data_IF_209493060057
#
_entry.id   IF_209493060057
#
_cell.length_a   1.000
_cell.length_b   1.000
_cell.length_c   1.000
_cell.angle_alpha   90.00
_cell.angle_beta   90.00
_cell.angle_gamma   90.00
#
_symmetry.space_group_name_H-M   'P 1'
#
loop_
_entity.id
_entity.type
_entity.pdbx_description
1 polymer ?
#
# COMPACT_ATOMS: atom_id res chain seq x y z
N UNK A 1 7.90 1.01 18.39
CA UNK A 1 6.13 0.76 16.49
C UNK A 1 6.54 -0.85 16.55
N UNK A 2 5.47 -0.94 16.08
CA UNK A 2 5.49 -2.34 15.66
C UNK A 2 4.23 -2.72 14.34
N UNK A 3 4.42 -3.18 13.16
CA UNK A 3 3.56 -2.74 12.09
C UNK A 3 3.67 -4.15 11.26
N UNK A 4 2.71 -4.08 10.86
CA UNK A 4 2.17 -5.18 9.48
C UNK A 4 2.74 -5.20 8.30
N UNK A 5 3.38 -5.37 7.77
CA UNK A 5 3.95 -4.92 6.72
C UNK A 5 3.24 -6.25 5.21
N UNK A 6 1.98 -5.74 4.79
CA UNK A 6 1.72 -6.92 3.45
C UNK A 6 1.58 -6.34 2.27
N UNK A 7 2.32 -7.49 0.99
CA UNK A 7 2.23 -7.24 0.00
C UNK A 7 3.61 -7.02 -0.64
N UNK A 8 3.68 -6.31 -1.87
CA UNK A 8 5.57 -5.72 -2.16
C UNK A 8 6.34 -6.92 -2.69
N UNK A 9 5.62 -7.83 -2.97
CA UNK A 9 5.93 -9.23 -3.76
C UNK A 9 5.37 -9.96 -4.19
N UNK A 10 5.85 -10.82 -5.68
CA UNK A 10 5.44 -11.18 -6.81
C UNK A 10 5.81 -12.80 -7.26
N UNK A 11 5.37 -12.94 -8.40
CA UNK A 11 5.66 -14.64 -8.53
C UNK A 11 5.42 -13.71 -10.30
N UNK A 12 7.11 -13.72 -10.89
CA UNK A 12 6.73 -13.96 -12.80
C UNK A 12 6.87 -15.14 -13.13
N UNK A 13 6.41 -15.13 -14.12
CA UNK A 13 5.76 -16.64 -14.73
C UNK A 13 6.38 -15.78 -16.22
N UNK A 14 7.44 -16.47 -16.56
CA UNK A 14 8.56 -16.53 -18.24
C UNK A 14 7.72 -17.47 -19.31
N UNK A 15 7.50 -17.31 -20.54
CA UNK A 15 7.57 -18.02 -21.72
C UNK A 15 8.34 -17.38 -22.24
N UNK A 16 9.60 -18.36 -22.36
CA UNK A 16 10.28 -18.45 -23.10
C UNK A 16 9.97 -18.98 -24.53
N UNK A 17 10.24 -18.51 -26.02
CA UNK A 17 9.87 -18.81 -27.02
C UNK A 17 11.54 -18.70 -28.37
N UNK A 18 12.20 -20.02 -28.75
CA UNK A 18 12.90 -20.19 -29.46
C UNK A 18 12.74 -20.73 -31.03
N UNK A 19 11.75 -19.75 -31.98
CA UNK A 19 11.45 -20.88 -33.46
C UNK A 19 10.26 -21.52 -32.43
N UNK A 20 10.32 -23.26 -33.07
CA UNK A 20 9.55 -23.82 -32.64
C UNK A 20 9.33 -24.64 -31.34
N UNK A 21 10.02 -24.14 -30.56
CA UNK A 21 10.53 -24.52 -28.94
C UNK A 21 10.51 -23.78 -28.10
N UNK A 22 9.38 -23.99 -26.89
CA UNK A 22 9.03 -22.86 -25.96
C UNK A 22 9.50 -23.92 -24.49
N UNK A 23 9.79 -23.08 -23.59
CA UNK A 23 9.51 -23.33 -21.85
C UNK A 23 9.36 -22.08 -21.02
N UNK A 24 9.06 -22.91 -20.13
CA UNK A 24 8.31 -21.77 -18.69
C UNK A 24 9.48 -21.27 -17.92
N UNK A 25 9.47 -20.36 -16.94
CA UNK A 25 10.18 -20.10 -15.80
C UNK A 25 9.57 -18.99 -15.34
N UNK A 26 9.83 -19.98 -13.84
CA UNK A 26 8.95 -18.62 -12.67
C UNK A 26 9.96 -17.93 -11.83
N UNK A 27 10.07 -16.95 -11.35
CA UNK A 27 10.79 -16.41 -10.67
C UNK A 27 10.13 -15.72 -9.11
N UNK A 28 10.35 -15.66 -8.38
CA UNK A 28 10.29 -14.85 -7.30
C UNK A 28 10.93 -13.76 -6.97
N UNK A 29 9.93 -12.40 -6.84
CA UNK A 29 10.81 -11.06 -6.27
C UNK A 29 10.01 -10.34 -5.29
N UNK A 30 10.87 -9.67 -4.53
CA UNK A 30 10.65 -8.58 -3.22
C UNK A 30 10.88 -7.14 -3.75
N UNK A 31 9.82 -6.32 -3.87
CA UNK A 31 9.83 -4.91 -3.47
C UNK A 31 10.37 -4.29 -2.33
N UNK A 32 9.43 -5.01 -1.41
CA UNK A 32 9.83 -4.51 -0.53
C UNK A 32 11.27 -4.20 0.80
N UNK A 33 12.15 -4.54 -0.07
CA UNK A 33 13.69 -4.48 0.29
C UNK A 33 13.87 -3.22 0.92
N UNK A 34 13.80 -2.32 0.13
CA UNK A 34 14.26 -0.66 0.40
C UNK A 34 13.42 -0.05 1.55
N UNK A 35 12.12 -0.15 1.66
CA UNK A 35 11.02 0.53 2.86
C UNK A 35 11.58 -0.48 3.84
N UNK A 36 11.68 -1.94 4.19
CA UNK A 36 11.64 -2.77 4.84
C UNK A 36 13.35 -2.43 5.80
N UNK A 37 14.48 -2.08 5.20
CA UNK A 37 15.61 -2.06 5.25
C UNK A 37 15.57 -0.74 6.01
N UNK A 38 14.94 0.29 5.49
CA UNK A 38 14.95 1.81 6.26
C UNK A 38 14.24 2.02 7.35
N UNK A 39 13.01 1.22 7.72
CA UNK A 39 12.15 0.69 8.54
C UNK A 39 13.19 0.34 9.79
N UNK A 40 13.66 -0.26 9.84
CA UNK A 40 14.66 -1.31 10.43
C UNK A 40 15.85 -0.54 11.12
N UNK A 41 16.60 0.25 10.15
CA UNK A 41 17.68 1.65 10.42
C UNK A 41 16.49 2.45 11.51
N UNK A 42 15.20 2.69 11.08
CA UNK A 42 14.91 3.53 12.20
C UNK A 42 14.24 2.98 13.83
N UNK A 43 14.39 1.85 13.86
CA UNK A 43 14.05 1.51 15.11
C UNK A 43 12.54 0.27 14.67
N UNK A 44 11.86 0.29 14.21
CA UNK A 44 10.76 -0.27 13.43
C UNK A 44 10.83 -1.35 13.84
N UNK A 45 9.79 -2.25 14.19
CA UNK A 45 9.29 -3.61 14.07
C UNK A 45 8.55 -3.88 13.42
N UNK A 46 9.38 -4.67 12.23
CA UNK A 46 8.13 -4.55 10.52
C UNK A 46 8.09 -6.62 10.89
N UNK A 47 7.07 -6.65 10.86
CA UNK A 47 6.65 -8.18 10.74
C UNK A 47 5.68 -8.04 9.00
N UNK A 48 6.50 -8.45 8.37
CA UNK A 48 6.42 -8.75 6.87
C UNK A 48 5.73 -9.94 6.52
N UNK A 49 4.82 -9.66 5.59
CA UNK A 49 3.97 -10.16 5.37
C UNK A 49 3.61 -10.73 3.72
N UNK A 50 4.54 -11.63 2.58
CA UNK A 50 4.71 -11.15 1.57
C UNK A 50 3.60 -11.63 1.02
N UNK A 51 2.77 -11.07 -0.63
CA UNK A 51 1.46 -11.58 -0.67
C UNK A 51 1.17 -13.20 -1.20
N UNK A 52 1.77 -13.98 -1.37
CA UNK A 52 1.72 -15.49 -1.41
C UNK A 52 1.56 -15.76 0.04
N UNK A 53 2.34 -15.70 1.28
CA UNK A 53 1.56 -16.11 2.50
C UNK A 53 0.26 -15.79 3.02
N UNK A 54 -0.17 -14.34 2.38
CA UNK A 54 -1.10 -13.77 3.13
C UNK A 54 -2.50 -14.82 3.63
N UNK A 55 -2.60 -15.55 1.76
CA UNK A 55 -3.71 -16.69 2.06
C UNK A 55 -3.94 -17.71 2.97
N UNK A 56 -2.32 -18.04 3.74
CA UNK A 56 -2.34 -18.75 4.74
C UNK A 56 -2.41 -18.54 6.37
N UNK A 57 -1.05 -17.67 6.11
CA UNK A 57 -0.67 -16.70 7.46
C UNK A 57 -1.67 -15.31 8.04
N UNK A 58 -2.56 -15.08 7.40
CA UNK A 58 -3.25 -13.47 7.80
C UNK A 58 -4.21 -14.11 8.78
N UNK A 59 -3.80 -12.80 9.55
CA UNK A 59 -4.41 -13.41 11.35
C UNK A 59 -6.43 -13.48 10.87
N UNK A 60 -6.91 -14.53 11.38
CA UNK A 60 -8.62 -14.70 11.80
C UNK A 60 -8.96 -14.25 12.83
N UNK A 61 -8.17 -13.64 13.56
CA UNK A 61 -8.82 -13.11 15.16
C UNK A 61 -8.46 -11.43 15.12
N UNK A 62 -9.63 -10.41 15.50
CA UNK A 62 -8.66 -9.18 15.80
C UNK A 62 -7.93 -8.78 16.80
N UNK A 63 -7.88 -10.29 18.08
CA UNK A 63 -6.92 -9.77 18.57
C UNK A 63 -5.21 -9.72 18.19
N UNK A 64 -4.96 -10.70 17.26
CA UNK A 64 -4.04 -10.92 16.28
C UNK A 64 -3.09 -9.50 15.59
N UNK A 65 -4.03 -8.73 15.56
CA UNK A 65 -4.03 -7.53 14.62
C UNK A 65 -3.66 -6.28 15.68
N UNK A 66 -4.27 -6.28 16.84
CA UNK A 66 -4.03 -5.51 18.17
C UNK A 66 -2.91 -5.30 18.59
N UNK A 67 -2.14 -6.34 17.91
CA UNK A 67 -0.52 -6.08 18.38
C UNK A 67 0.01 -5.01 17.99
N UNK A 68 -0.20 -4.64 16.54
CA UNK A 68 0.59 -3.88 15.77
C UNK A 68 -0.06 -2.32 16.14
N UNK A 69 1.02 -1.43 15.65
CA UNK A 69 0.38 -0.04 15.73
C UNK A 69 -0.46 0.64 14.40
N UNK A 70 -0.04 -0.29 13.50
CA UNK A 70 -0.14 0.02 11.73
C UNK A 70 -0.40 -1.07 10.98
N UNK A 71 -1.31 -1.56 10.11
CA UNK A 71 -1.16 -2.39 8.75
C UNK A 71 -1.18 -0.95 7.62
N UNK A 72 0.08 -1.62 6.86
CA UNK A 72 0.70 -1.13 5.32
C UNK A 72 0.39 -2.10 4.35
N UNK A 73 -0.43 -1.97 3.85
CA UNK A 73 -0.79 -2.72 2.36
C UNK A 73 -0.01 -1.99 1.06
N UNK A 74 0.84 -2.77 0.35
CA UNK A 74 1.46 -2.12 -0.80
C UNK A 74 1.39 -3.25 -2.00
N UNK A 75 1.36 -2.76 -3.30
CA UNK A 75 0.71 -3.79 -4.18
C UNK A 75 0.51 -5.07 -4.00
N UNK A 76 -0.61 -5.26 -2.96
CA UNK A 76 -1.33 -6.56 -3.35
C UNK A 76 -2.63 -6.44 -3.62
N UNK A 77 -3.40 -7.14 -4.29
CA UNK A 77 -5.02 -6.60 -4.39
C UNK A 77 -5.80 -7.53 -3.84
N UNK A 78 -7.11 -7.17 -3.29
CA UNK A 78 -8.48 -7.47 -2.78
C UNK A 78 -8.30 -8.96 -2.62
N UNK A 79 -8.40 -9.31 -3.77
CA UNK A 79 -8.64 -11.00 -3.86
C UNK A 79 -7.54 -12.03 -3.16
N UNK A 80 -6.87 -11.25 -3.09
CA UNK A 80 -5.04 -12.24 -2.27
C UNK A 80 -5.97 -12.28 -0.81
N UNK A 81 -6.92 -11.39 -0.35
CA UNK A 81 -7.55 -11.32 1.88
C UNK A 81 -8.92 -12.22 1.06
N UNK A 82 -9.31 -11.57 -0.12
CA UNK A 82 -11.01 -12.47 0.32
C UNK A 82 -11.11 -13.85 -0.31
N UNK A 83 -9.92 -14.21 -1.19
CA UNK A 83 -9.79 -15.64 -1.55
C UNK A 83 -8.67 -16.78 -0.89
N UNK A 84 -8.80 -16.82 0.68
CA UNK A 84 -8.68 -17.31 1.63
C UNK A 84 -8.31 -19.04 1.01
N UNK A 85 -6.78 -19.56 1.24
CA UNK A 85 -7.48 -21.09 0.90
C UNK A 85 -8.48 -21.85 1.17
N UNK A 86 -8.78 -21.70 2.47
CA UNK A 86 -10.20 -22.36 3.30
C UNK A 86 -11.06 -22.59 2.36
N UNK A 87 -11.29 -20.87 1.78
CA UNK A 87 -12.19 -20.60 1.01
C UNK A 87 -12.35 -20.83 -0.44
N UNK A 88 -11.54 -20.79 -1.08
CA UNK A 88 -10.79 -21.31 -2.33
C UNK A 88 -10.79 -22.59 -2.95
N UNK A 89 -9.85 -23.05 -1.90
CA UNK A 89 -9.99 -24.85 -2.20
C UNK A 89 -10.98 -25.58 -1.78
N UNK A 90 -11.08 -25.40 -0.62
CA UNK A 90 -12.34 -26.12 0.97
C UNK A 90 -13.66 -25.83 1.07
N UNK A 91 -14.28 -24.89 0.04
CA UNK A 91 -15.10 -24.40 0.40
C UNK A 91 -16.17 -23.94 1.60
N UNK A 92 -14.90 -23.49 2.45
CA UNK A 92 -15.00 -23.05 3.81
C UNK A 92 -15.58 -22.04 3.95
N UNK A 93 -16.44 -21.61 4.92
CA UNK A 93 -16.65 -20.28 5.40
C UNK A 93 -15.68 -19.53 6.63
N UNK A 94 -14.91 -18.61 6.15
CA UNK A 94 -13.80 -17.79 7.50
C UNK A 94 -13.80 -16.58 7.50
N UNK A 95 -13.33 -15.80 8.21
CA UNK A 95 -13.72 -14.22 8.67
C UNK A 95 -13.48 -13.95 7.84
N UNK A 96 -14.09 -12.44 6.95
CA UNK A 96 -13.17 -11.58 5.96
C UNK A 96 -12.03 -11.18 6.45
N UNK A 97 -11.17 -11.02 6.01
CA UNK A 97 -9.68 -10.55 5.95
C UNK A 97 -10.14 -9.24 5.95
N UNK A 98 -10.65 -9.12 5.32
CA UNK A 98 -10.43 -7.15 4.87
C UNK A 98 -11.76 -6.14 5.83
N UNK A 99 -12.58 -7.31 6.23
CA UNK A 99 -13.36 -7.36 7.40
C UNK A 99 -12.93 -6.73 8.71
N UNK A 100 -11.77 -7.67 9.08
CA UNK A 100 -10.85 -7.43 10.57
C UNK A 100 -10.26 -6.20 9.99
N UNK A 101 -9.50 -6.27 9.25
CA UNK A 101 -8.57 -4.62 8.94
C UNK A 101 -9.35 -3.23 9.22
N UNK A 102 -11.12 -3.35 8.63
CA UNK A 102 -11.84 -2.82 9.24
C UNK A 102 -12.33 -2.52 10.27
N UNK A 103 -12.35 -3.32 10.76
CA UNK A 103 -12.45 -4.05 12.44
C UNK A 103 -11.31 -3.16 13.66
N UNK A 104 -9.92 -3.46 13.07
CA UNK A 104 -9.27 -3.31 13.71
C UNK A 104 -8.65 -1.42 13.50
N UNK A 105 -8.95 -1.07 12.55
CA UNK A 105 -8.86 0.80 12.11
C UNK A 105 -10.31 1.36 13.07
N UNK A 106 -11.28 0.55 13.02
CA UNK A 106 -12.35 1.31 14.13
C UNK A 106 -12.19 1.25 15.06
N UNK A 107 -11.23 0.25 15.70
CA UNK A 107 -10.90 0.20 17.46
C UNK A 107 -9.98 0.96 17.27
N UNK A 108 -9.25 1.68 16.62
CA UNK A 108 -8.09 2.72 17.11
C UNK A 108 -6.94 2.03 16.49
N UNK A 109 -6.84 1.01 15.58
CA UNK A 109 -5.68 0.64 14.32
C UNK A 109 -5.12 1.64 13.75
N UNK A 110 -3.85 1.74 13.01
CA UNK A 110 -3.79 2.81 11.86
C UNK A 110 -3.31 1.61 10.60
N UNK A 111 -3.77 2.08 9.31
CA UNK A 111 -3.50 2.02 8.04
C UNK A 111 -3.06 2.81 7.24
N UNK A 112 -2.12 2.60 6.36
CA UNK A 112 -1.68 2.94 5.32
C UNK A 112 -1.99 2.21 3.83
N UNK A 113 -2.48 2.77 2.73
CA UNK A 113 -2.23 2.08 1.47
C UNK A 113 -1.16 3.07 0.73
N UNK A 114 -0.48 2.16 0.06
CA UNK A 114 0.97 2.18 -0.83
C UNK A 114 0.24 1.78 -2.02
N UNK A 115 0.77 2.86 -3.00
CA UNK A 115 -0.05 2.62 -4.42
C UNK A 115 0.92 1.61 -5.23
N UNK A 116 0.65 0.94 -6.47
CA UNK A 116 1.04 0.21 -6.94
C UNK A 116 0.20 -0.73 -7.84
N UNK A 117 0.32 -1.58 -8.84
CA UNK A 117 -0.29 -2.15 -9.80
C UNK A 117 -1.39 -2.51 -9.34
N UNK A 118 -1.02 -3.17 -8.02
CA UNK A 118 -2.27 -4.60 -7.75
C UNK A 118 -2.94 -3.11 -5.96
N UNK A 119 -2.86 -1.68 -5.90
CA UNK A 119 -3.86 -1.32 -4.93
C UNK A 119 -4.69 -0.36 -5.60
N UNK A 120 -5.30 0.15 -4.65
CA UNK A 120 -6.75 0.87 -5.05
C UNK A 120 -7.42 -0.25 -6.06
N UNK A 121 -7.57 0.19 -6.91
CA UNK A 121 -8.04 -0.24 -8.39
C UNK A 121 -7.00 -0.61 -9.10
N UNK A 122 -6.09 -0.13 -9.42
CA UNK A 122 -4.79 -1.06 -9.85
C UNK A 122 -4.74 -1.22 -11.47
N UNK A 123 -4.31 -2.04 -12.41
CA UNK A 123 -4.11 -2.45 -13.30
C UNK A 123 -5.37 -3.21 -13.77
N UNK A 124 -6.15 -2.50 -15.01
CA UNK A 124 -7.10 -2.78 -15.49
C UNK A 124 -8.45 -3.06 -14.14
N UNK A 125 -8.40 -2.58 -13.26
CA UNK A 125 -9.13 -2.10 -12.10
C UNK A 125 -8.89 -3.89 -10.78
N UNK A 126 -7.96 -4.67 -11.29
CA UNK A 126 -7.76 -6.00 -10.95
C UNK A 126 -7.71 -5.75 -9.19
N UNK A 127 -6.88 -4.97 -8.22
CA UNK A 127 -6.92 -4.41 -6.99
C UNK A 127 -8.17 -4.62 -6.47
N UNK A 128 -9.08 -3.97 -7.18
CA UNK A 128 -10.52 -3.80 -6.54
C UNK A 128 -10.66 -3.16 -5.53
N UNK A 129 -9.93 -2.32 -4.79
CA UNK A 129 -10.57 -2.18 -2.88
C UNK A 129 -11.80 -1.50 -3.48
N UNK A 130 -12.26 -0.39 -4.21
CA UNK A 130 -13.41 0.09 -4.63
C UNK A 130 -14.36 -0.98 -3.89
N UNK A 131 -14.72 -2.11 -4.18
CA UNK A 131 -16.13 -3.19 -3.96
C UNK A 131 -15.66 -3.97 -2.73
N UNK A 132 -14.88 -3.08 -1.55
CA UNK A 132 -14.37 -3.57 -0.40
C UNK A 132 -15.05 -2.91 0.55
N UNK A 133 -14.97 -3.66 1.64
CA UNK A 133 -14.91 -2.72 2.63
C UNK A 133 -14.00 -1.78 3.32
N UNK A 134 -12.98 -1.55 2.36
CA UNK A 134 -11.64 -1.18 2.73
C UNK A 134 -12.12 0.32 2.06
N UNK A 135 -12.91 0.45 1.48
CA UNK A 135 -13.98 2.02 0.65
C UNK A 135 -14.10 2.98 1.32
N UNK A 136 -14.88 2.11 2.79
CA UNK A 136 -15.14 3.13 3.49
C UNK A 136 -13.81 3.41 4.83
N UNK A 137 -12.67 2.65 4.70
CA UNK A 137 -11.91 3.24 5.60
C UNK A 137 -11.17 4.05 4.97
N UNK A 138 -10.67 3.82 4.04
CA UNK A 138 -9.67 4.28 3.20
C UNK A 138 -9.81 5.97 3.39
N UNK A 139 -9.21 6.79 3.00
CA UNK A 139 -9.40 8.49 2.97
C UNK A 139 -9.45 8.84 1.79
N UNK A 140 -9.75 8.11 0.54
CA UNK A 140 -10.16 8.59 -0.93
C UNK A 140 -10.98 7.48 -1.11
N UNK A 141 -11.87 8.50 -2.26
CA UNK A 141 -12.02 8.04 -3.22
C UNK A 141 -11.75 7.13 -4.47
N UNK A 142 -11.76 6.27 -4.91
CA UNK A 142 -11.40 4.94 -5.84
C UNK A 142 -11.86 5.07 -7.25
N UNK A 143 -11.31 5.33 -8.26
CA UNK A 143 -12.04 5.11 -9.29
C UNK A 143 -12.87 4.26 -10.28
N UNK A 144 -13.63 3.76 -10.64
CA UNK A 144 -14.30 2.81 -11.57
C UNK A 144 -13.43 1.79 -12.04
N UNK A 145 -12.43 2.16 -12.65
CA UNK A 145 -11.56 1.51 -13.78
C UNK A 145 -10.38 1.44 -13.53
N UNK A 146 -9.62 1.05 -14.21
CA UNK A 146 -7.82 1.26 -13.88
C UNK A 146 -7.71 2.95 -13.36
N UNK A 147 -6.84 2.76 -12.95
CA UNK A 147 -6.85 3.91 -11.55
C UNK A 147 -4.91 4.31 -12.42
N UNK A 148 -3.87 3.72 -12.79
CA UNK A 148 -2.85 4.19 -13.09
C UNK A 148 -2.65 5.62 -14.05
N UNK A 149 -1.87 6.28 -13.54
CA UNK A 149 -1.44 7.58 -14.49
C UNK A 149 -0.05 6.92 -14.53
N UNK A 150 0.50 6.62 -15.89
CA UNK A 150 2.03 6.16 -15.96
C UNK A 150 2.33 7.61 -16.53
N UNK A 151 4.02 7.71 -16.39
CA UNK A 151 4.73 9.51 -16.74
C UNK A 151 5.63 8.57 -16.63
N UNK A 152 6.24 8.62 -17.98
CA UNK A 152 7.82 8.06 -18.03
C UNK A 152 8.86 9.51 -17.98
N UNK A 153 8.29 10.42 -18.44
CA UNK A 153 8.90 11.60 -17.95
C UNK A 153 9.03 12.17 -16.77
N UNK A 154 8.30 11.52 -16.12
CA UNK A 154 8.33 11.55 -14.46
C UNK A 154 7.47 13.10 -13.91
N UNK A 155 7.12 13.07 -13.01
CA UNK A 155 6.51 14.32 -12.25
C UNK A 155 6.85 14.22 -10.73
N UNK A 156 7.10 15.75 -10.77
CA UNK A 156 7.31 16.21 -8.92
C UNK A 156 6.35 16.17 -8.34
N UNK A 157 5.96 15.66 -7.14
CA UNK A 157 5.06 15.95 -6.10
C UNK A 157 5.25 17.01 -5.98
N UNK A 158 3.89 17.77 -5.17
CA UNK A 158 4.11 19.31 -4.46
C UNK A 158 3.25 19.16 -2.84
N UNK A 159 4.36 20.04 -1.47
CA UNK A 159 3.26 19.81 -0.67
C UNK A 159 2.77 21.03 -0.63
N UNK A 160 1.19 20.79 -0.51
CA UNK A 160 0.45 21.98 -0.62
C UNK A 160 -0.14 22.28 1.03
N UNK A 161 -0.60 21.43 1.79
CA UNK A 161 -0.57 21.38 3.37
C UNK A 161 0.68 21.22 4.63
N UNK A 162 0.95 22.42 5.07
CA UNK A 162 2.41 22.40 5.80
C UNK A 162 1.47 21.58 7.45
N UNK A 163 2.54 20.47 7.27
CA UNK A 163 2.14 19.21 8.32
C UNK A 163 3.25 18.79 8.64
N UNK A 164 3.51 18.01 10.18
CA UNK A 164 4.60 17.69 10.50
C UNK A 164 5.15 16.35 9.61
N UNK A 165 4.50 15.60 8.81
CA UNK A 165 4.70 14.57 7.64
C UNK A 165 5.79 15.08 6.77
N UNK A 166 5.45 16.62 6.04
CA UNK A 166 6.02 17.19 5.31
C UNK A 166 7.50 18.16 5.43
N UNK A 167 7.42 18.02 7.03
CA UNK A 167 8.20 19.44 7.59
C UNK A 167 9.20 19.09 7.25
N UNK A 168 10.08 20.32 6.07
CA UNK A 168 11.52 20.58 5.67
C UNK A 168 11.31 20.28 4.37
N UNK A 169 10.17 19.36 3.65
CA UNK A 169 10.15 19.18 2.88
C UNK A 169 10.03 20.43 1.26
N UNK A 170 10.75 20.43 0.73
CA UNK A 170 10.73 21.51 -0.20
C UNK A 170 10.56 20.87 -1.79
N UNK A 171 11.37 19.88 -2.16
CA UNK A 171 11.50 19.72 -3.63
C UNK A 171 11.58 18.08 -3.01
N UNK A 172 10.62 17.56 -4.14
CA UNK A 172 10.67 15.90 -4.38
C UNK A 172 11.15 15.42 -5.64
N UNK A 173 11.85 14.29 -5.04
CA UNK A 173 11.76 13.83 -6.39
C UNK A 173 11.12 13.37 -7.32
N UNK A 174 11.21 13.03 -8.50
CA UNK A 174 10.06 12.73 -9.95
C UNK A 174 9.96 11.14 -9.49
N UNK A 175 8.60 10.87 -9.60
CA UNK A 175 7.86 9.85 -9.75
C UNK A 175 7.60 9.17 -11.06
N UNK A 176 7.34 8.03 -11.80
CA UNK A 176 7.11 7.55 -12.67
C UNK A 176 5.90 7.31 -12.90
N UNK A 177 5.42 7.19 -12.04
CA UNK A 177 3.39 6.65 -11.97
C UNK A 177 2.82 6.87 -10.53
N UNK A 178 1.64 6.88 -10.86
CA UNK A 178 0.71 6.48 -9.38
C UNK A 178 -0.38 6.42 -9.79
N UNK A 179 -1.44 5.93 -8.46
CA UNK A 179 -2.94 5.60 -8.56
C UNK A 179 -3.44 7.47 -8.29
N UNK A 180 -4.56 6.78 -9.46
CA UNK A 180 -5.28 8.78 -9.58
C UNK A 180 -6.66 7.67 -8.71
N UNK A 181 -7.26 8.97 -7.78
CA UNK A 181 -8.58 9.15 -6.89
C UNK A 181 -8.98 10.46 -6.46
N UNK A 182 -9.92 10.25 -5.80
CA UNK A 182 -10.39 11.72 -5.15
C UNK A 182 -9.91 11.85 -3.44
N UNK A 183 -9.87 12.66 -3.03
CA UNK A 183 -9.33 12.85 -1.68
C UNK A 183 -10.97 12.68 -1.10
N UNK A 184 -11.37 12.27 -0.19
CA UNK A 184 -12.59 12.48 0.32
C UNK A 184 -12.64 13.46 1.26
N UNK A 185 -14.06 13.78 1.50
CA UNK A 185 -14.34 15.64 1.95
C UNK A 185 -14.16 15.73 3.46
N UNK A 186 -13.61 14.71 4.43
CA UNK A 186 -13.01 14.89 5.52
C UNK A 186 -11.75 14.88 5.58
N UNK A 187 -11.07 14.51 4.78
CA UNK A 187 -9.61 14.03 4.17
C UNK A 187 -8.26 15.04 4.19
N UNK A 188 -7.15 15.17 4.82
CA UNK A 188 -6.49 16.18 4.39
C UNK A 188 -5.59 15.58 3.24
N UNK A 189 -5.71 16.61 2.20
CA UNK A 189 -4.59 16.07 1.15
C UNK A 189 -3.38 17.22 1.22
N UNK A 190 -2.26 16.49 1.93
CA UNK A 190 -0.53 17.07 2.56
C UNK A 190 -0.13 17.54 0.80
N UNK A 191 0.22 16.46 0.07
CA UNK A 191 0.93 16.64 -1.08
C UNK A 191 0.35 16.21 -2.37
N UNK A 192 0.51 16.67 -3.43
CA UNK A 192 -0.25 16.50 -4.94
C UNK A 192 0.82 16.46 -5.98
N UNK A 193 0.42 15.53 -6.98
CA UNK A 193 1.25 14.90 -7.91
C UNK A 193 0.26 15.37 -9.38
N UNK A 194 1.08 16.53 -9.70
CA UNK A 194 -0.22 17.28 -11.01
C UNK A 194 -1.77 17.90 -9.78
N UNK A 195 -2.03 17.27 -10.59
CA UNK A 195 -3.12 18.41 -10.13
C UNK A 195 -4.41 17.18 -8.72
N UNK A 196 -3.84 15.63 -9.09
CA UNK A 196 -4.32 14.59 -8.13
C UNK A 196 -3.66 14.68 -6.87
N UNK A 197 -4.20 14.16 -5.79
CA UNK A 197 -3.65 13.62 -4.06
C UNK A 197 -2.80 12.85 -4.88
N UNK A 198 -1.62 12.94 -4.00
CA UNK A 198 -0.62 11.89 -3.58
C UNK A 198 -0.44 11.51 -2.30
N UNK A 199 -0.39 12.36 -1.68
CA UNK A 199 -0.51 11.97 0.74
C UNK A 199 -1.84 12.31 1.09
N UNK A 200 -2.63 11.41 1.40
CA UNK A 200 -3.81 12.06 1.81
C UNK A 200 -3.84 11.21 3.23
N UNK A 201 -4.17 11.90 4.04
CA UNK A 201 -4.80 11.41 5.57
C UNK A 201 -5.83 11.52 6.08
N UNK A 202 -6.11 10.79 6.71
CA UNK A 202 -7.84 10.38 6.98
C UNK A 202 -8.28 9.68 8.78
N UNK A 203 -8.94 9.89 8.73
CA UNK A 203 -9.60 8.68 9.85
C UNK A 203 -10.78 7.88 9.55
N UNK A 204 -11.12 6.37 10.66
CA UNK A 204 -12.19 6.12 10.53
C UNK A 204 -12.45 5.35 11.57
N UNK A 205 -13.55 5.49 12.61
CA UNK A 205 -13.98 5.09 13.45
C UNK A 205 -13.11 5.94 14.84
N UNK A 206 -11.89 4.99 15.63
CA UNK A 206 -11.21 5.68 16.06
C UNK A 206 -9.67 5.80 15.55
N UNK A 207 -9.78 5.30 14.49
CA UNK A 207 -8.35 4.69 14.00
C UNK A 207 -7.73 5.60 12.71
N UNK A 208 -6.34 6.08 12.43
CA UNK A 208 -5.72 6.87 11.65
C UNK A 208 -5.87 6.00 10.35
N UNK A 209 -5.83 6.37 9.07
CA UNK A 209 -6.04 6.38 7.57
C UNK A 209 -4.72 7.09 6.43
N UNK A 210 -4.07 6.79 6.16
CA UNK A 210 -3.51 7.00 4.94
C UNK A 210 -3.24 6.57 3.79
N UNK A 211 -2.70 7.36 2.46
CA UNK A 211 -2.89 6.87 1.45
C UNK A 211 -1.78 7.22 0.15
N UNK A 212 -0.73 6.93 0.12
CA UNK A 212 0.56 7.25 -0.48
C UNK A 212 -0.15 6.49 -2.23
N UNK A 213 0.49 7.85 -3.35
CA UNK A 213 -0.27 7.27 -3.87
C UNK A 213 0.61 6.78 -5.51
N UNK A 214 1.55 6.49 -4.69
CA UNK A 214 2.91 6.11 -5.74
C UNK A 214 3.08 4.89 -5.15
N UNK A 215 4.65 4.06 -5.45
CA UNK A 215 5.35 3.09 -5.25
C UNK A 215 6.28 3.63 -3.87
N UNK A 216 6.61 1.94 -2.98
CA UNK A 216 7.24 2.38 -2.09
C UNK A 216 8.79 1.73 -2.76
N UNK A 217 9.04 1.49 -3.68
CA UNK A 217 9.86 0.63 -4.38
C UNK A 217 10.01 1.06 -5.60
N UNK A 218 11.49 0.40 -6.75
CA UNK A 218 11.81 0.79 -7.45
C UNK A 218 10.54 0.12 -8.44
N UNK A 219 9.43 1.47 -8.89
CA UNK A 219 9.08 0.77 -10.72
C UNK A 219 8.88 2.30 -10.80
N UNK A 220 7.57 2.83 -9.81
CA UNK A 220 7.30 4.27 -10.06
C UNK A 220 8.20 4.82 -8.89
N UNK A 221 8.48 4.47 -8.12
CA UNK A 221 9.12 5.13 -7.39
C UNK A 221 11.33 5.43 -7.81
N UNK A 222 11.43 6.22 -8.42
CA UNK A 222 12.77 6.56 -9.22
C UNK A 222 13.94 6.08 -8.06
N UNK A 223 15.14 5.82 -8.73
CA UNK A 223 16.41 5.84 -7.45
C UNK A 223 16.63 7.33 -6.98
N UNK A 224 16.41 8.15 -7.34
CA UNK A 224 16.03 9.56 -7.02
C UNK A 224 15.21 9.20 -5.51
N UNK A 225 14.35 9.09 -5.55
CA UNK A 225 13.23 8.55 -4.56
C UNK A 225 13.80 7.53 -3.88
N UNK A 226 14.48 6.53 -3.79
CA UNK A 226 15.00 5.80 -2.34
C UNK A 226 16.39 6.03 -2.23
N UNK A 227 17.01 7.23 -3.14
CA UNK A 227 18.31 7.50 -2.10
C UNK A 227 18.07 8.83 -1.84
N UNK A 228 16.77 9.38 -1.94
CA UNK A 228 16.68 10.91 -1.28
C UNK A 228 16.17 11.02 0.44
N UNK A 229 17.04 12.01 0.91
CA UNK A 229 17.23 12.29 2.09
C UNK A 229 16.29 11.70 3.21
N UNK A 230 14.57 12.60 2.41
CA UNK A 230 13.62 12.45 2.83
C UNK A 230 12.72 11.02 3.14
N UNK A 231 13.42 10.17 1.97
CA UNK A 231 13.08 8.40 2.07
C UNK A 231 12.58 7.78 3.33
N UNK A 232 13.54 7.74 4.28
CA UNK A 232 13.35 6.99 5.67
C UNK A 232 12.09 8.46 6.28
N UNK A 233 12.66 9.41 7.31
CA UNK A 233 11.66 10.80 7.48
C UNK A 233 10.38 10.17 6.91
N UNK A 234 9.97 10.63 5.29
CA UNK A 234 8.76 10.44 5.11
C UNK A 234 7.51 9.60 5.73
N UNK A 235 8.45 7.75 5.32
CA UNK A 235 7.85 6.65 5.91
C UNK A 235 7.36 6.98 7.72
N UNK A 236 8.47 6.74 8.63
CA UNK A 236 8.58 7.31 9.81
C UNK A 236 7.37 7.88 10.27
N UNK A 237 7.68 9.52 9.85
CA UNK A 237 6.46 10.06 9.59
C UNK A 237 4.77 9.77 9.77
N UNK A 238 4.67 9.32 8.53
CA UNK A 238 3.56 8.82 8.33
C UNK A 238 3.14 7.84 9.33
N UNK A 239 4.06 6.67 9.74
CA UNK A 239 3.84 5.75 10.70
C UNK A 239 3.30 5.95 11.93
N UNK A 240 4.23 7.10 12.35
CA UNK A 240 3.76 7.80 13.67
C UNK A 240 2.90 8.34 13.38
N UNK A 241 1.93 9.24 12.62
CA UNK A 241 0.48 10.04 12.20
C UNK A 241 -0.11 8.42 12.55
N UNK A 242 0.15 7.49 12.02
CA UNK A 242 -1.09 6.27 12.13
C UNK A 242 -1.01 5.18 13.36
N UNK A 243 -0.23 6.18 14.40
CA UNK A 243 -0.21 4.80 15.51
C UNK A 243 -0.94 6.28 16.75
N UNK A 244 -1.76 5.76 17.45
CA UNK A 244 -2.24 6.25 18.17
C UNK A 244 -1.27 6.55 19.62
N UNK A 245 -1.30 7.47 20.63
CA UNK A 245 -1.02 7.61 21.63
C UNK A 245 -1.78 7.19 22.81
#
# INVERSE_FOLDING_TARGET
MKILFIGESWVIHMIHSKGYDSFTSTKYEEGATYLLSCLKQAGIEVDYMPAHEVQVRFPKEIEELKKYDAIVLSDIGSNTFLLQNPTFYQMEVVPNALGLIREYVENGGGLLMIGGFLSFMGIEGKANYKNTVLAEVLPVEMLDADDRVEIPQGANPKTILKHKITENIENWPAFLGYNKFKAKKEAEVLVKIQEDPFIVLGSYGKGKTAAFASDCAPHWGTTEFMEWEYYQPIWVRLLNYLKQN
#
